data_IF_145604955351
#
_entry.id   IF_145604955351
#
_cell.length_a   1.000
_cell.length_b   1.000
_cell.length_c   1.000
_cell.angle_alpha   90.00
_cell.angle_beta   90.00
_cell.angle_gamma   90.00
#
_symmetry.space_group_name_H-M   'P 1'
#
loop_
_entity.id
_entity.type
_entity.pdbx_description
1 polymer ?
#
# COMPACT_ATOMS: atom_id res chain seq x y z
N UNK A 1 -9.24 13.32 -6.90
CA UNK A 1 -10.21 12.21 -6.56
C UNK A 1 -9.34 11.22 -6.55
N UNK A 2 -8.07 10.62 -6.85
CA UNK A 2 -7.18 9.85 -6.74
C UNK A 2 -6.70 9.82 -5.30
N UNK A 3 -5.80 11.21 -4.58
CA UNK A 3 -5.59 10.78 -3.50
C UNK A 3 -6.37 10.67 -1.90
N UNK A 4 -7.24 11.12 -2.37
CA UNK A 4 -8.30 10.67 -1.00
C UNK A 4 -8.87 8.68 -1.02
N UNK A 5 -8.94 8.34 -2.41
CA UNK A 5 -9.25 6.91 -1.94
C UNK A 5 -7.73 6.38 -1.87
N UNK A 6 -6.44 6.83 -2.59
CA UNK A 6 -4.97 5.71 -2.09
C UNK A 6 -5.15 6.46 -0.71
N UNK A 7 -5.43 7.35 0.21
CA UNK A 7 -4.89 7.62 1.62
C UNK A 7 -6.05 6.46 2.37
N UNK A 8 -7.34 6.03 2.04
CA UNK A 8 -8.22 5.24 2.42
C UNK A 8 -7.55 3.49 2.39
N UNK A 9 -7.67 3.68 0.68
CA UNK A 9 -6.29 2.50 0.99
C UNK A 9 -4.99 2.17 1.76
N UNK A 10 -4.45 3.53 2.19
CA UNK A 10 -3.83 2.89 3.17
C UNK A 10 -3.44 2.80 4.54
N UNK A 11 -4.55 3.75 4.60
CA UNK A 11 -5.06 3.50 5.94
C UNK A 11 -5.47 2.17 6.37
N UNK A 12 -6.34 1.43 5.23
CA UNK A 12 -6.30 0.04 5.45
C UNK A 12 -5.57 -1.13 5.53
N UNK A 13 -4.19 -0.55 4.87
CA UNK A 13 -3.15 -1.40 4.88
C UNK A 13 -2.51 -1.44 6.06
N UNK A 14 -2.22 -0.64 6.79
CA UNK A 14 -1.64 0.18 8.28
C UNK A 14 -2.66 -0.68 9.27
N UNK A 15 -3.94 -1.01 9.43
CA UNK A 15 -5.29 -1.29 10.17
C UNK A 15 -4.61 -2.75 10.22
N UNK A 16 -4.19 -3.33 8.43
CA UNK A 16 -4.41 -4.78 8.13
C UNK A 16 -3.11 -5.19 8.85
N UNK A 17 -2.11 -4.61 8.22
CA UNK A 17 -0.53 -5.55 8.52
C UNK A 17 0.27 -4.92 9.85
N UNK A 18 -0.55 -3.64 10.15
CA UNK A 18 0.15 -3.55 12.13
C UNK A 18 1.05 -2.45 11.29
N UNK A 19 0.33 -1.39 11.90
CA UNK A 19 1.35 0.76 11.30
C UNK A 19 2.79 0.48 12.18
N UNK A 20 3.63 0.52 11.12
CA UNK A 20 4.99 1.11 11.42
C UNK A 20 5.57 0.30 13.01
N UNK A 21 5.47 -1.06 13.19
CA UNK A 21 5.65 -1.62 14.36
C UNK A 21 7.64 -1.97 14.19
N UNK A 22 8.13 -1.02 14.66
CA UNK A 22 9.85 -1.11 14.62
C UNK A 22 10.29 -1.85 14.08
N UNK A 23 10.64 -1.41 12.73
CA UNK A 23 11.83 -1.99 12.22
C UNK A 23 13.05 -2.17 12.66
N UNK A 24 13.67 -2.88 13.70
CA UNK A 24 15.03 -2.96 14.72
C UNK A 24 15.53 -2.57 13.05
N UNK A 25 16.62 -1.47 13.50
CA UNK A 25 17.56 -1.23 12.82
C UNK A 25 18.69 -1.90 12.86
N UNK A 26 18.57 -3.07 11.88
CA UNK A 26 19.97 -4.16 11.57
C UNK A 26 20.82 -2.80 10.32
N UNK A 27 21.68 -2.69 11.16
CA UNK A 27 22.70 -2.17 9.95
C UNK A 27 22.35 -2.69 8.61
N UNK A 28 22.13 -1.97 7.76
CA UNK A 28 21.77 -2.45 6.17
C UNK A 28 20.81 -1.28 5.61
N UNK A 29 20.73 -1.64 4.07
CA UNK A 29 19.58 -0.44 3.05
C UNK A 29 18.62 -0.61 4.27
N UNK A 30 17.92 0.69 4.46
CA UNK A 30 16.35 0.85 4.95
C UNK A 30 15.54 -0.22 4.23
N UNK A 31 14.98 -0.99 4.85
CA UNK A 31 13.72 -1.91 3.58
C UNK A 31 12.56 -0.90 3.42
N UNK A 32 12.27 -1.19 1.77
CA UNK A 32 11.07 -0.40 1.49
C UNK A 32 9.57 0.06 2.10
N UNK A 33 9.12 0.77 2.47
CA UNK A 33 8.03 0.86 3.55
C UNK A 33 6.97 -0.15 2.59
N UNK A 34 6.97 -1.41 3.19
CA UNK A 34 5.68 -2.06 3.14
C UNK A 34 4.52 -2.34 3.08
N UNK A 35 3.91 -1.36 4.07
CA UNK A 35 2.38 -0.79 3.73
C UNK A 35 1.97 0.19 2.86
N UNK A 36 3.35 1.00 2.18
CA UNK A 36 2.90 1.75 1.63
C UNK A 36 2.95 0.81 0.24
N UNK A 37 3.81 0.30 -0.51
CA UNK A 37 4.18 -0.85 -1.37
C UNK A 37 3.15 -1.52 -1.33
N UNK A 38 2.36 -2.06 -0.32
CA UNK A 38 0.97 -2.55 -0.29
C UNK A 38 0.12 -1.76 -0.78
N UNK A 39 -0.07 -0.72 -0.19
CA UNK A 39 -1.48 0.08 -1.11
C UNK A 39 -1.17 0.39 -2.60
N UNK A 40 0.28 0.63 -3.02
CA UNK A 40 0.06 1.25 -4.68
C UNK A 40 -0.41 -0.28 -4.89
N UNK A 41 -0.07 -1.60 -4.52
CA UNK A 41 -0.16 -3.08 -5.01
C UNK A 41 -1.42 -3.28 -5.32
N UNK A 42 -2.40 -3.18 -3.97
CA UNK A 42 -3.69 -3.12 -4.37
C UNK A 42 -4.68 -1.99 -4.72
N UNK A 43 -4.31 -0.76 -5.31
CA UNK A 43 -4.59 0.19 -6.07
C UNK A 43 -4.64 -0.66 -7.58
N UNK A 44 -3.06 -0.68 -8.16
CA UNK A 44 -2.78 -1.47 -8.89
C UNK A 44 -4.05 -2.87 -9.19
N UNK A 45 -4.40 -3.52 -8.32
CA UNK A 45 -5.04 -4.39 -8.53
C UNK A 45 -6.69 -4.26 -8.41
N UNK A 46 -7.47 -3.36 -8.08
CA UNK A 46 -8.33 -2.78 -8.05
C UNK A 46 -8.45 -1.81 -9.38
N UNK A 47 -7.84 -0.99 -10.29
CA UNK A 47 -7.81 -0.39 -11.05
C UNK A 47 -8.03 -0.92 -12.34
N UNK A 48 -7.28 -2.60 -11.83
CA UNK A 48 -7.07 -3.41 -13.72
C UNK A 48 -5.27 -2.90 -13.92
N UNK A 49 -4.74 -2.21 -13.59
CA UNK A 49 -3.24 -1.65 -14.00
C UNK A 49 -2.43 -2.94 -14.19
N UNK A 50 -1.43 -2.72 -15.60
CA UNK A 50 -0.22 -3.11 -15.34
C UNK A 50 0.24 -2.73 -14.74
N UNK A 51 1.93 -3.53 -14.26
CA UNK A 51 2.77 -3.01 -13.39
C UNK A 51 3.77 -1.79 -14.13
N UNK A 52 3.69 -1.55 -15.49
CA UNK A 52 4.09 -0.21 -16.02
C UNK A 52 3.14 0.63 -15.71
N UNK A 53 1.53 0.48 -15.83
CA UNK A 53 0.83 2.11 -15.59
C UNK A 53 0.64 2.11 -13.48
N UNK A 54 1.25 1.63 -12.35
CA UNK A 54 1.75 1.35 -11.50
C UNK A 54 2.93 2.13 -11.21
N UNK A 55 4.23 2.06 -12.11
CA UNK A 55 5.23 2.54 -12.07
C UNK A 55 5.35 3.65 -12.26
N UNK A 56 4.08 4.26 -13.75
CA UNK A 56 3.73 5.54 -14.04
C UNK A 56 3.17 6.20 -12.82
N UNK A 57 1.63 5.93 -12.57
CA UNK A 57 1.48 6.34 -11.12
C UNK A 57 2.24 7.02 -10.09
N UNK A 58 3.25 5.69 -9.69
CA UNK A 58 4.02 5.94 -8.66
C UNK A 58 4.76 7.29 -8.98
N UNK A 59 5.29 7.64 -10.54
CA UNK A 59 6.04 8.33 -10.49
C UNK A 59 5.39 9.78 -10.87
N UNK A 60 4.12 9.84 -10.62
CA UNK A 60 3.48 11.16 -10.97
C UNK A 60 3.04 11.38 -9.87
N UNK A 61 2.75 10.74 -8.75
CA UNK A 61 2.41 10.91 -7.51
C UNK A 61 3.83 10.51 -6.44
N UNK A 62 4.75 10.89 -6.95
CA UNK A 62 6.23 10.74 -5.50
C UNK A 62 5.62 11.60 -5.04
N UNK A 63 5.32 12.89 -4.60
CA UNK A 63 5.24 13.60 -3.37
C UNK A 63 4.02 13.32 -2.91
N UNK A 64 3.49 12.67 -3.00
CA UNK A 64 1.92 11.69 -2.12
C UNK A 64 2.87 10.61 -1.47
N UNK A 65 3.49 9.99 -2.38
CA UNK A 65 4.17 8.53 -1.66
C UNK A 65 4.89 9.01 -0.74
N UNK A 66 6.00 10.30 -0.92
CA UNK A 66 7.04 11.08 -0.13
C UNK A 66 5.83 11.06 1.73
N UNK A 67 5.06 11.63 1.58
CA UNK A 67 4.30 12.51 2.85
C UNK A 67 3.91 11.41 3.18
N UNK A 68 3.59 9.90 2.82
CA UNK A 68 3.35 8.45 3.48
C UNK A 68 4.70 8.12 3.65
N UNK A 69 5.91 8.03 3.92
CA UNK A 69 7.03 7.99 4.29
C UNK A 69 7.86 7.36 3.37
N UNK A 70 7.33 7.71 1.96
CA UNK A 70 8.81 6.85 0.74
C UNK A 70 10.11 7.56 0.80
N UNK A 71 10.94 7.58 1.92
CA UNK A 71 12.08 8.31 1.85
C UNK A 71 13.62 8.29 0.95
N UNK A 72 13.39 7.00 -0.25
CA UNK A 72 14.16 7.16 -1.44
C UNK A 72 13.78 8.80 -2.88
N UNK A 73 14.68 8.96 -2.89
CA UNK A 73 14.52 9.27 -4.49
C UNK A 73 14.06 9.19 -5.24
N UNK A 74 14.04 7.85 -5.70
CA UNK A 74 13.51 7.37 -6.96
C UNK A 74 11.97 6.79 -6.45
N UNK A 75 11.04 6.69 -7.30
CA UNK A 75 10.05 6.09 -6.84
C UNK A 75 10.12 4.43 -6.95
N UNK A 76 9.21 3.79 -6.65
CA UNK A 76 9.23 2.32 -6.55
C UNK A 76 8.73 2.13 -8.52
N UNK A 77 9.63 0.86 -8.80
CA UNK A 77 9.65 0.52 -9.47
C UNK A 77 8.87 -1.02 -10.24
N UNK A 78 8.48 -1.14 -11.41
CA UNK A 78 7.91 -2.24 -11.56
C UNK A 78 7.89 -3.38 -10.91
N UNK A 79 9.33 -3.97 -10.86
CA UNK A 79 10.12 -4.76 -10.13
C UNK A 79 9.55 -5.15 -8.73
N UNK A 80 10.43 -3.87 -8.07
CA UNK A 80 9.20 -4.05 -6.78
C UNK A 80 8.46 -4.31 -6.33
N UNK A 81 7.21 -3.51 -7.44
CA UNK A 81 6.26 -4.08 -6.96
C UNK A 81 5.57 -5.14 -7.54
N UNK A 82 6.04 -6.32 -8.55
CA UNK A 82 6.04 -7.38 -8.53
C UNK A 82 6.49 -8.12 -7.51
N UNK A 83 7.96 -8.12 -6.89
CA UNK A 83 8.21 -8.84 -5.85
C UNK A 83 6.96 -8.78 -4.88
N UNK A 84 6.59 -7.02 -4.36
CA UNK A 84 5.66 -7.01 -3.52
C UNK A 84 4.33 -8.25 -3.56
N UNK A 85 3.87 -8.03 -4.69
CA UNK A 85 2.71 -8.94 -5.11
C UNK A 85 2.90 -9.86 -5.12
N UNK A 86 3.70 -10.72 -5.63
CA UNK A 86 4.21 -12.07 -4.87
C UNK A 86 4.11 -12.53 -3.74
N UNK A 87 4.29 -11.52 -3.37
CA UNK A 87 4.12 -12.15 -1.47
C UNK A 87 2.75 -11.47 -1.15
N UNK A 88 1.93 -10.85 -1.48
CA UNK A 88 1.15 -10.90 -0.77
C UNK A 88 -0.28 -12.15 -1.25
N UNK A 89 -0.34 -12.56 -0.20
CA UNK A 89 -1.86 -13.56 0.20
C UNK A 89 -3.18 -12.91 -0.13
N UNK A 90 -3.90 -13.96 -0.58
CA UNK A 90 -5.25 -13.57 -0.87
C UNK A 90 -6.17 -13.11 0.13
N UNK A 91 -5.93 -13.37 1.14
CA UNK A 91 -6.24 -13.69 2.92
C UNK A 91 -5.94 -11.89 3.43
N UNK A 92 -4.95 -11.80 2.98
CA UNK A 92 -4.51 -9.84 3.25
C UNK A 92 -5.10 -9.23 2.12
N UNK A 93 -5.38 -9.61 1.46
CA UNK A 93 -6.22 -8.62 -0.36
C UNK A 93 -7.38 -8.38 0.55
N UNK A 94 -7.59 -9.36 0.89
CA UNK A 94 -9.56 -10.09 1.65
C UNK A 94 -9.61 -8.93 2.38
N UNK A 95 -8.83 -9.51 3.73
CA UNK A 95 -8.76 -8.53 4.80
C UNK A 95 -8.67 -7.02 4.14
N UNK A 96 -7.62 -6.50 3.28
CA UNK A 96 -7.76 -5.03 3.08
C UNK A 96 -9.08 -4.41 2.38
N UNK A 97 -9.70 -5.21 1.30
CA UNK A 97 -10.94 -5.09 0.80
C UNK A 97 -12.27 -4.75 1.99
N UNK A 98 -11.83 -5.81 2.89
CA UNK A 98 -13.39 -5.94 3.52
C UNK A 98 -12.90 -4.21 4.57
N UNK A 99 -11.89 -3.69 4.85
CA UNK A 99 -11.47 -2.77 5.74
C UNK A 99 -11.32 -1.51 4.60
N UNK A 100 -11.14 -1.67 3.90
CA UNK A 100 -11.37 -0.51 2.64
C UNK A 100 -12.96 -0.33 2.38
N UNK A 101 -13.72 -1.22 2.82
CA UNK A 101 -15.20 -0.94 2.48
C UNK A 101 -15.66 -0.24 3.48
N UNK A 102 -15.05 -0.93 4.60
CA UNK A 102 -15.51 -0.32 6.02
C UNK A 102 -15.51 1.02 6.61
N UNK A 103 -14.16 1.83 5.97
CA UNK A 103 -13.41 3.20 5.85
C UNK A 103 -14.78 3.71 4.76
N UNK A 104 -15.20 3.61 4.07
CA UNK A 104 -15.94 4.02 3.11
C UNK A 104 -17.38 4.05 3.34
N UNK A 105 -17.71 3.39 4.76
CA UNK A 105 -19.16 3.43 5.44
C UNK A 105 -20.05 2.26 4.43
N UNK A 106 -19.48 1.46 3.49
CA UNK A 106 -20.67 0.42 2.80
C UNK A 106 -20.78 -1.14 3.82
N UNK A 107 -19.66 -1.23 4.55
CA UNK A 107 -19.72 -2.23 5.76
C UNK A 107 -19.77 -1.96 7.15
N UNK A 108 -20.44 -2.82 8.15
CA UNK A 108 -20.41 -2.66 9.30
C UNK A 108 -19.33 -3.64 9.77
N UNK A 109 -17.77 -3.65 10.26
CA UNK A 109 -17.03 -4.43 10.54
C UNK A 109 -17.11 -4.55 12.10
N UNK A 110 -17.76 -5.60 12.75
CA UNK A 110 -17.82 -5.64 14.22
C UNK A 110 -15.76 -5.39 14.61
N UNK A 111 -15.99 -4.61 15.56
CA UNK A 111 -14.14 -4.45 16.23
C UNK A 111 -13.49 -5.46 15.98
N UNK A 112 -12.15 -5.07 15.13
CA UNK A 112 -11.12 -6.19 15.06
C UNK A 112 -10.25 -5.75 16.88
N UNK A 113 -10.84 -6.60 17.69
CA UNK A 113 -10.30 -7.04 18.90
C UNK A 113 -9.36 -7.82 19.11
#
# INVERSE_FOLDING_TARGET
MAESEFEVILQACEMVLGGSGHHQEKRGRRPYPRTLLVAVVYLTLKEGWSLRQAERWCQENLELLRQHGWTYRNPPRKSTLHNVMRELDIATLQRISAVVRHLKGEVHIPALG
#
